data_IF_780369723037
#
_entry.id   IF_780369723037
#
_cell.length_a   1.000
_cell.length_b   1.000
_cell.length_c   1.000
_cell.angle_alpha   90.00
_cell.angle_beta   90.00
_cell.angle_gamma   90.00
#
_symmetry.space_group_name_H-M   'P 1'
#
loop_
_entity.id
_entity.type
_entity.pdbx_description
1 polymer ?
#
# COMPACT_ATOMS: atom_id res chain seq x y z
N UNK A 1 44.74 8.10 -35.16
CA UNK A 1 44.74 7.49 -33.79
C UNK A 1 43.78 8.36 -33.13
N UNK A 2 41.90 7.96 -33.33
CA UNK A 2 41.38 8.26 -32.70
C UNK A 2 40.98 7.39 -31.28
N UNK A 3 41.16 7.98 -30.07
CA UNK A 3 41.28 7.11 -29.10
C UNK A 3 39.81 8.07 -28.67
N UNK A 4 38.73 7.59 -28.78
CA UNK A 4 37.10 7.96 -27.89
C UNK A 4 37.17 7.84 -26.72
N UNK A 5 37.28 8.65 -26.27
CA UNK A 5 37.63 9.13 -24.40
C UNK A 5 36.03 8.50 -23.97
N UNK A 6 35.89 7.59 -23.45
CA UNK A 6 34.66 6.94 -23.09
C UNK A 6 34.37 7.08 -21.36
N UNK A 7 35.08 8.06 -21.07
CA UNK A 7 34.80 7.95 -20.17
C UNK A 7 34.32 9.46 -19.22
N UNK A 8 33.63 10.33 -20.34
CA UNK A 8 32.65 11.19 -19.37
C UNK A 8 31.16 10.66 -20.05
N UNK A 9 30.69 9.55 -20.53
CA UNK A 9 29.64 8.95 -20.48
C UNK A 9 29.30 8.24 -19.08
N UNK A 10 30.21 7.68 -18.66
CA UNK A 10 30.46 6.82 -17.69
C UNK A 10 30.01 7.97 -16.41
N UNK A 11 31.12 8.83 -16.01
CA UNK A 11 30.50 10.50 -15.20
C UNK A 11 29.19 10.35 -15.56
N UNK A 12 28.49 10.72 -16.35
CA UNK A 12 27.30 11.21 -16.39
C UNK A 12 26.13 10.66 -16.57
N UNK A 13 26.64 9.53 -16.32
CA UNK A 13 25.13 7.81 -15.76
C UNK A 13 25.74 7.90 -14.74
N UNK A 14 26.49 7.92 -13.57
CA UNK A 14 26.65 8.08 -12.22
C UNK A 14 26.30 9.44 -11.25
N UNK A 15 26.32 10.02 -12.28
CA UNK A 15 26.19 11.74 -11.69
C UNK A 15 24.32 11.34 -11.75
N UNK A 16 23.74 10.85 -12.48
CA UNK A 16 22.53 10.97 -12.74
C UNK A 16 22.00 9.84 -11.51
N UNK A 17 22.73 8.98 -11.43
CA UNK A 17 21.87 7.86 -10.65
C UNK A 17 22.62 8.26 -9.34
N UNK A 18 23.35 8.98 -8.77
CA UNK A 18 23.54 9.24 -7.68
C UNK A 18 22.17 10.60 -7.35
N UNK A 19 22.09 11.53 -8.61
CA UNK A 19 21.29 12.70 -8.23
C UNK A 19 19.82 11.75 -7.49
N UNK A 20 19.31 10.63 -8.68
CA UNK A 20 18.16 10.01 -8.16
C UNK A 20 18.33 9.19 -6.90
N UNK A 21 19.10 8.43 -6.69
CA UNK A 21 19.29 7.86 -5.08
C UNK A 21 18.89 9.00 -4.44
N UNK A 22 19.72 10.13 -4.07
CA UNK A 22 19.68 11.09 -3.21
C UNK A 22 18.27 11.94 -3.11
N UNK A 23 17.99 12.16 -4.36
CA UNK A 23 16.15 12.83 -4.21
C UNK A 23 15.36 11.81 -3.45
N UNK A 24 15.62 10.46 -4.23
CA UNK A 24 14.88 9.35 -3.69
C UNK A 24 14.81 8.85 -1.72
N UNK A 25 15.85 9.68 -1.49
CA UNK A 25 16.08 9.13 0.04
C UNK A 25 15.87 10.58 0.92
N UNK A 26 16.06 11.88 0.56
CA UNK A 26 15.55 12.65 0.60
C UNK A 26 13.61 12.90 1.02
N UNK A 27 13.39 12.91 -0.41
CA UNK A 27 11.72 12.20 -0.42
C UNK A 27 11.66 11.72 0.62
N UNK A 28 11.58 10.34 1.15
CA UNK A 28 11.32 9.31 2.11
C UNK A 28 12.07 9.88 3.96
N UNK A 29 12.72 11.37 3.84
CA UNK A 29 13.29 11.70 5.24
C UNK A 29 14.54 10.39 5.40
N UNK A 30 15.65 9.51 4.67
CA UNK A 30 16.18 9.27 4.88
C UNK A 30 17.63 9.48 4.80
N UNK A 31 17.99 10.63 3.89
CA UNK A 31 19.00 10.91 3.85
C UNK A 31 20.45 11.01 4.84
N UNK A 32 19.60 11.56 5.86
CA UNK A 32 20.48 11.75 7.19
C UNK A 32 21.02 10.54 7.79
N UNK A 33 20.58 9.32 7.24
CA UNK A 33 21.22 7.75 7.32
C UNK A 33 21.94 7.39 6.37
N UNK A 34 22.03 7.88 5.64
CA UNK A 34 23.01 7.65 4.09
C UNK A 34 23.51 6.60 4.10
N UNK A 35 24.55 6.93 5.44
CA UNK A 35 25.79 6.13 6.04
C UNK A 35 25.99 5.27 7.22
N UNK A 36 24.48 5.40 7.32
CA UNK A 36 24.98 4.01 8.68
C UNK A 36 24.34 2.89 7.70
N UNK A 37 24.35 1.94 8.99
CA UNK A 37 24.87 0.81 8.47
C UNK A 37 23.25 0.38 8.59
N UNK A 38 21.86 -0.80 7.98
CA UNK A 38 20.88 -0.72 7.78
C UNK A 38 20.83 -2.03 9.40
N UNK A 39 21.62 -2.44 9.62
CA UNK A 39 21.78 -3.46 10.94
C UNK A 39 20.97 -4.88 10.90
N UNK A 40 21.63 -5.61 11.75
CA UNK A 40 20.62 -6.99 11.44
C UNK A 40 20.23 -7.12 13.28
N UNK A 41 20.42 -8.25 13.64
CA UNK A 41 19.74 -8.88 15.04
C UNK A 41 20.68 -8.55 15.90
N UNK A 42 22.31 -8.93 15.29
CA UNK A 42 23.34 -8.76 16.20
C UNK A 42 24.36 -7.69 15.87
N UNK A 43 23.56 -6.53 15.08
CA UNK A 43 24.45 -5.70 14.38
C UNK A 43 23.51 -4.34 15.10
N UNK A 44 23.94 -2.87 15.75
CA UNK A 44 22.85 -2.06 16.06
C UNK A 44 22.92 -0.93 14.15
N UNK A 45 21.74 -0.71 14.00
CA UNK A 45 21.65 -0.06 12.71
C UNK A 45 20.60 1.04 12.73
N UNK A 46 19.81 1.48 11.66
CA UNK A 46 18.66 2.17 11.44
C UNK A 46 17.42 1.36 12.23
N UNK A 47 16.76 2.11 12.74
CA UNK A 47 14.96 2.12 13.93
C UNK A 47 14.57 1.55 12.79
N UNK A 48 13.48 0.90 13.14
CA UNK A 48 12.23 0.09 12.14
C UNK A 48 11.72 0.92 11.48
N UNK A 49 11.45 2.09 11.25
CA UNK A 49 10.84 3.21 10.76
C UNK A 49 11.52 3.97 9.52
N UNK A 50 13.61 3.54 10.24
CA UNK A 50 14.11 4.17 8.89
C UNK A 50 14.08 3.03 7.81
N UNK A 51 14.52 1.98 8.56
CA UNK A 51 14.69 0.25 7.91
C UNK A 51 12.97 0.36 6.67
N UNK A 52 11.95 0.82 7.21
CA UNK A 52 10.68 0.21 6.09
C UNK A 52 11.05 1.67 4.93
N UNK A 53 11.23 2.96 5.13
CA UNK A 53 11.44 3.98 4.61
C UNK A 53 12.76 3.89 3.58
N UNK A 54 13.42 2.77 3.38
CA UNK A 54 14.72 2.50 2.93
C UNK A 54 13.93 1.46 2.11
N UNK A 55 13.14 0.24 2.89
CA UNK A 55 12.77 -0.55 1.86
C UNK A 55 11.98 -0.18 0.90
N UNK A 56 10.92 0.95 1.05
CA UNK A 56 9.75 1.74 0.34
C UNK A 56 11.03 2.59 -0.83
N UNK A 57 12.34 3.12 -0.21
CA UNK A 57 13.08 3.93 -1.29
C UNK A 57 13.36 2.94 -2.29
N UNK A 58 14.20 1.58 -2.07
CA UNK A 58 14.29 0.70 -2.79
C UNK A 58 13.74 0.34 -4.26
N UNK A 59 12.45 -0.01 -3.52
CA UNK A 59 11.12 -0.37 -4.60
C UNK A 59 10.87 1.10 -5.75
N UNK A 60 10.86 2.18 -5.11
CA UNK A 60 10.84 3.40 -5.87
C UNK A 60 11.76 3.93 -6.79
N UNK A 61 12.87 3.31 -7.11
CA UNK A 61 13.88 3.59 -7.80
C UNK A 61 13.86 2.96 -9.08
N UNK A 62 12.80 1.72 -9.05
CA UNK A 62 12.19 1.02 -10.55
C UNK A 62 11.15 2.08 -10.98
N UNK A 63 10.89 3.32 -10.18
CA UNK A 63 9.68 4.26 -10.76
C UNK A 63 8.40 3.52 -11.26
N UNK A 64 7.65 3.04 -9.91
CA UNK A 64 6.46 1.72 -10.32
C UNK A 64 5.68 3.03 -10.40
N UNK A 65 4.59 2.49 -11.16
CA UNK A 65 3.32 2.91 -11.62
C UNK A 65 1.97 2.32 -10.48
N UNK A 66 2.55 1.00 -9.89
CA UNK A 66 1.63 0.41 -8.71
C UNK A 66 2.87 0.13 -7.44
N UNK A 67 2.43 0.60 -6.07
CA UNK A 67 3.20 -0.09 -4.93
C UNK A 67 2.46 -1.18 -4.53
N UNK A 68 3.02 -2.50 -4.32
CA UNK A 68 2.20 -3.37 -2.88
C UNK A 68 2.63 -3.33 -1.34
N UNK A 69 2.05 -3.12 -0.86
CA UNK A 69 2.91 -3.16 0.77
C UNK A 69 1.83 -3.63 1.79
N UNK A 70 2.85 -5.49 2.74
CA UNK A 70 1.97 -5.34 3.23
C UNK A 70 2.50 -4.83 4.79
N UNK A 71 1.37 -4.67 5.30
CA UNK A 71 1.77 -4.19 6.92
C UNK A 71 2.61 -3.20 7.09
N UNK A 72 2.64 -2.12 6.55
CA UNK A 72 3.98 -1.27 6.19
C UNK A 72 4.21 -0.30 7.18
N UNK A 73 3.32 -0.61 8.25
CA UNK A 73 2.79 0.24 9.82
C UNK A 73 3.11 -0.50 10.78
N UNK A 74 3.57 -2.07 10.82
CA UNK A 74 3.15 -2.68 11.76
C UNK A 74 4.54 -2.77 12.20
N UNK A 75 4.84 -3.18 13.96
CA UNK A 75 5.97 -2.79 14.37
C UNK A 75 6.86 -1.56 14.67
N UNK A 76 6.07 -0.71 13.87
CA UNK A 76 6.38 0.84 14.43
C UNK A 76 5.79 1.44 15.17
N UNK A 77 6.34 2.58 16.02
CA UNK A 77 5.70 3.52 16.98
C UNK A 77 4.92 4.11 16.33
N UNK A 78 4.32 4.70 16.85
CA UNK A 78 2.53 5.71 16.51
C UNK A 78 3.31 6.94 15.56
N UNK A 79 4.58 7.51 15.94
CA UNK A 79 5.24 8.67 15.20
C UNK A 79 5.68 8.31 13.59
N UNK A 80 6.64 7.22 13.82
CA UNK A 80 6.90 6.51 12.45
C UNK A 80 6.13 5.86 11.78
N UNK A 81 4.81 5.24 12.42
CA UNK A 81 4.08 4.41 11.53
C UNK A 81 2.93 5.80 10.72
N UNK A 82 2.48 7.08 11.18
CA UNK A 82 2.20 8.08 10.79
C UNK A 82 2.92 8.70 9.52
N UNK A 83 4.75 8.92 9.78
CA UNK A 83 5.60 9.46 8.57
C UNK A 83 5.30 8.33 7.24
N UNK A 84 5.38 7.02 7.77
CA UNK A 84 5.17 6.43 6.83
C UNK A 84 4.21 6.13 5.76
N UNK A 85 2.87 6.19 6.30
CA UNK A 85 1.80 6.38 5.73
C UNK A 85 1.68 7.68 5.04
N UNK A 86 2.22 9.04 5.72
CA UNK A 86 2.36 10.22 5.29
C UNK A 86 2.82 10.15 3.19
N UNK A 87 4.04 9.72 3.82
CA UNK A 87 5.10 9.29 2.69
C UNK A 87 3.97 8.67 1.57
N UNK A 88 3.50 7.36 1.95
CA UNK A 88 2.26 6.83 1.00
C UNK A 88 2.02 7.50 0.30
N UNK A 89 0.96 8.42 0.78
CA UNK A 89 -0.27 9.43 0.88
C UNK A 89 0.44 10.26 -0.46
N UNK A 90 1.54 11.28 0.09
CA UNK A 90 2.34 11.46 -0.48
C UNK A 90 2.98 11.05 -2.15
N UNK A 91 2.92 10.08 -2.28
CA UNK A 91 3.55 9.12 -3.42
C UNK A 91 2.23 8.85 -4.31
N UNK A 92 0.92 8.67 -3.33
CA UNK A 92 -0.47 8.78 -4.02
C UNK A 92 -0.81 10.31 -4.95
N UNK A 93 0.02 11.00 -4.41
CA UNK A 93 -0.54 12.49 -5.09
C UNK A 93 0.13 12.60 -5.76
N UNK A 94 1.62 11.67 -6.10
CA UNK A 94 2.28 12.12 -7.50
C UNK A 94 2.15 10.93 -8.41
N UNK A 95 1.11 10.19 -8.48
CA UNK A 95 0.60 9.45 -9.16
C UNK A 95 0.91 7.79 -9.12
N UNK A 96 1.92 7.76 -8.31
CA UNK A 96 1.72 6.56 -7.71
C UNK A 96 0.49 5.71 -7.42
N UNK A 97 0.08 4.35 -7.66
CA UNK A 97 -1.25 3.84 -7.26
C UNK A 97 -0.57 3.00 -5.96
N UNK A 98 -0.90 3.08 -4.74
CA UNK A 98 -0.43 2.76 -3.73
C UNK A 98 -1.42 1.73 -3.39
N UNK A 99 -1.51 0.27 -3.10
CA UNK A 99 -2.28 -0.60 -2.35
C UNK A 99 -1.81 -1.39 -1.12
N UNK A 100 -2.11 -1.22 0.16
CA UNK A 100 -1.65 -1.56 1.33
C UNK A 100 -2.30 -2.57 2.17
N UNK A 101 -1.70 -3.50 3.23
CA UNK A 101 -2.82 -3.57 3.42
C UNK A 101 -2.48 -3.12 5.24
N UNK A 102 -3.59 -2.96 5.98
CA UNK A 102 -3.16 -1.94 7.16
C UNK A 102 -4.20 -2.75 8.57
N UNK A 103 -3.61 -2.95 9.46
CA UNK A 103 -4.65 -3.44 10.93
C UNK A 103 -4.46 -2.06 11.65
N UNK A 104 -6.00 -2.31 12.12
CA UNK A 104 -6.43 -0.89 12.80
C UNK A 104 -5.82 0.17 13.02
N UNK A 105 -5.98 0.78 12.05
CA UNK A 105 -5.48 2.21 11.86
C UNK A 105 -5.85 3.20 11.90
N UNK A 106 -4.85 3.98 13.06
CA UNK A 106 -5.00 5.36 13.62
C UNK A 106 -6.04 6.25 13.33
N UNK A 107 -7.02 7.26 13.60
CA UNK A 107 -8.10 8.08 12.84
C UNK A 107 -6.97 9.30 11.48
N UNK A 108 -6.21 9.42 12.18
CA UNK A 108 -5.13 10.22 11.44
C UNK A 108 -4.68 9.51 10.02
N UNK A 109 -4.54 8.11 9.81
CA UNK A 109 -4.00 7.44 8.85
C UNK A 109 -5.02 7.19 8.31
N UNK A 110 -6.34 6.66 8.48
CA UNK A 110 -7.57 6.26 7.99
C UNK A 110 -8.04 7.11 7.20
N UNK A 111 -7.75 8.59 7.84
CA UNK A 111 -8.63 9.84 6.76
C UNK A 111 -7.42 9.77 5.33
N UNK A 112 -6.15 9.37 5.63
CA UNK A 112 -5.31 9.29 4.55
C UNK A 112 -5.50 8.59 3.40
N UNK A 113 -6.51 7.54 3.34
CA UNK A 113 -6.85 6.22 2.65
C UNK A 113 -8.27 7.00 1.76
N UNK A 114 -7.79 7.13 0.84
CA UNK A 114 -9.32 7.39 -0.69
C UNK A 114 -9.74 6.03 -0.77
N UNK A 115 -9.68 5.06 -0.81
CA UNK A 115 -10.41 3.92 -0.99
C UNK A 115 -9.95 2.48 0.41
N UNK A 116 -11.21 1.66 0.61
CA UNK A 116 -10.84 0.58 1.31
C UNK A 116 -11.44 -0.82 1.17
N UNK A 117 -11.13 -1.64 1.17
CA UNK A 117 -11.54 -3.19 0.91
C UNK A 117 -11.71 -3.63 2.27
N UNK A 118 -12.82 -4.08 2.67
CA UNK A 118 -12.71 -4.62 3.95
C UNK A 118 -13.57 -5.74 3.77
N UNK A 119 -12.47 -6.95 4.51
CA UNK A 119 -13.12 -8.39 3.90
C UNK A 119 -13.82 -8.70 5.47
N UNK A 120 -14.83 -10.00 5.51
CA UNK A 120 -15.19 -10.94 6.14
C UNK A 120 -13.69 -11.92 6.45
N UNK A 121 -14.33 -12.28 7.98
CA UNK A 121 -13.34 -13.65 8.59
C UNK A 121 -13.10 -15.01 8.06
N UNK A 122 -13.98 -14.92 6.88
CA UNK A 122 -13.98 -16.28 5.66
C UNK A 122 -13.20 -15.42 4.61
N UNK A 123 -12.43 -14.22 4.44
CA UNK A 123 -11.53 -13.57 3.68
C UNK A 123 -12.55 -13.31 2.49
N UNK A 124 -13.91 -12.96 2.57
CA UNK A 124 -14.41 -12.99 1.28
C UNK A 124 -14.88 -10.87 1.44
N UNK A 125 -14.86 -10.24 0.58
CA UNK A 125 -15.07 -9.21 0.57
C UNK A 125 -17.00 -8.57 1.05
N UNK A 126 -16.87 -7.39 1.84
CA UNK A 126 -17.83 -7.13 2.63
C UNK A 126 -18.33 -5.77 2.39
N UNK A 127 -17.43 -4.48 1.72
CA UNK A 127 -17.15 -3.48 1.23
C UNK A 127 -16.51 -3.38 -0.23
N UNK A 128 -16.25 -1.98 -0.67
CA UNK A 128 -15.11 -1.64 -1.14
C UNK A 128 -16.08 -0.30 -1.77
N UNK A 129 -15.03 0.44 -1.41
CA UNK A 129 -15.71 1.37 -1.60
C UNK A 129 -14.63 3.31 -0.81
N UNK A 130 -15.10 4.39 -0.97
CA UNK A 130 -14.28 5.59 -0.12
C UNK A 130 -14.44 5.31 1.31
N UNK A 131 -13.30 5.56 1.89
CA UNK A 131 -13.08 5.54 3.14
C UNK A 131 -13.88 6.22 3.94
N UNK A 132 -14.51 7.44 3.79
CA UNK A 132 -15.58 8.23 4.27
C UNK A 132 -16.77 7.77 4.26
N UNK A 133 -17.40 6.64 3.21
CA UNK A 133 -18.35 6.31 3.26
C UNK A 133 -18.90 4.97 3.92
N UNK A 134 -17.93 3.97 4.42
CA UNK A 134 -17.42 2.95 4.88
C UNK A 134 -18.61 2.92 5.94
N UNK A 135 -19.00 3.57 7.42
CA UNK A 135 -19.64 3.88 8.30
C UNK A 135 -21.13 3.72 7.49
N UNK A 136 -21.58 4.83 6.99
CA UNK A 136 -22.74 5.11 6.52
C UNK A 136 -23.78 4.08 5.50
N UNK A 137 -22.16 3.06 4.84
CA UNK A 137 -22.92 1.99 4.48
C UNK A 137 -23.21 0.44 5.00
N UNK A 138 -22.48 0.76 6.61
CA UNK A 138 -22.67 -0.64 7.49
C UNK A 138 -23.91 0.04 8.23
N UNK A 139 -24.29 1.03 8.27
CA UNK A 139 -25.16 1.75 9.06
C UNK A 139 -26.83 1.78 8.28
N UNK A 140 -26.72 1.90 7.11
CA UNK A 140 -27.62 1.87 5.85
C UNK A 140 -27.92 0.28 5.77
N UNK A 141 -27.34 -0.48 6.00
CA UNK A 141 -27.59 -1.87 5.77
C UNK A 141 -28.24 -2.92 7.01
N UNK A 142 -28.20 -1.82 8.42
CA UNK A 142 -29.03 -2.31 9.57
C UNK A 142 -27.70 -2.83 10.20
N UNK A 143 -26.22 -3.38 9.71
CA UNK A 143 -25.81 -4.21 10.26
C UNK A 143 -25.19 -3.47 11.64
N UNK A 144 -24.81 -2.15 11.81
CA UNK A 144 -24.73 -2.19 13.50
C UNK A 144 -25.76 -0.68 13.73
N UNK A 145 -25.98 -0.19 15.24
CA UNK A 145 -26.39 0.89 15.75
C UNK A 145 -25.61 2.04 15.26
N UNK A 146 -25.61 3.34 14.96
CA UNK A 146 -24.74 4.42 14.91
C UNK A 146 -23.30 4.54 15.67
N UNK A 147 -22.72 4.64 14.81
CA UNK A 147 -21.34 5.01 15.64
C UNK A 147 -20.96 5.59 17.04
N UNK A 148 -20.65 4.91 18.02
CA UNK A 148 -20.57 5.95 19.36
C UNK A 148 -19.93 7.43 19.33
N UNK A 149 -20.06 8.23 19.91
CA UNK A 149 -18.93 9.46 19.69
C UNK A 149 -17.53 9.28 20.36
N UNK A 150 -16.54 9.56 19.68
CA UNK A 150 -15.42 9.74 19.73
C UNK A 150 -14.58 7.87 19.71
N UNK A 151 -15.34 7.35 18.94
CA UNK A 151 -15.05 5.71 18.45
C UNK A 151 -14.32 5.81 17.15
N UNK A 152 -13.16 5.39 16.69
CA UNK A 152 -12.47 5.68 15.36
C UNK A 152 -13.11 4.87 14.37
N UNK A 153 -13.56 5.25 13.19
CA UNK A 153 -14.26 4.77 12.08
C UNK A 153 -13.64 3.28 11.35
N UNK A 154 -12.07 3.41 11.58
CA UNK A 154 -11.75 2.54 11.03
C UNK A 154 -11.86 1.15 12.23
N UNK A 155 -12.13 1.06 13.41
CA UNK A 155 -12.29 0.41 14.89
C UNK A 155 -13.95 -0.28 14.68
N UNK A 156 -14.66 1.24 14.26
CA UNK A 156 -15.77 0.57 14.18
C UNK A 156 -16.56 -0.16 13.26
N UNK A 157 -16.02 0.25 11.95
CA UNK A 157 -16.11 -0.46 10.90
C UNK A 157 -15.76 -2.38 10.91
N UNK A 158 -14.65 -2.54 11.16
CA UNK A 158 -13.68 -3.36 11.74
C UNK A 158 -14.68 -4.43 12.83
N UNK A 159 -15.06 -3.82 14.11
CA UNK A 159 -15.66 -4.22 14.68
C UNK A 159 -17.22 -4.92 14.29
N UNK A 160 -18.13 -4.37 13.89
CA UNK A 160 -19.05 -4.55 13.14
C UNK A 160 -18.60 -5.94 12.66
N UNK A 161 -17.78 -6.35 11.78
CA UNK A 161 -17.47 -7.23 10.48
C UNK A 161 -16.55 -8.44 11.69
N UNK A 162 -16.27 -8.36 12.23
CA UNK A 162 -15.71 -9.18 13.19
C UNK A 162 -16.75 -9.73 14.62
N UNK A 163 -17.63 -8.94 14.90
CA UNK A 163 -18.51 -9.42 15.94
C UNK A 163 -19.55 -10.02 14.91
N UNK A 164 -19.52 -9.73 13.74
CA UNK A 164 -21.00 -10.24 12.74
C UNK A 164 -20.64 -11.89 12.97
N UNK A 165 -22.38 -12.68 14.13
CA UNK A 165 -22.64 -14.19 13.73
C UNK A 165 -22.19 -14.26 11.82
N UNK A 166 -21.76 -15.50 12.00
CA UNK A 166 -21.54 -16.44 10.50
C UNK A 166 -22.85 -16.44 9.77
N UNK A 167 -23.95 -15.85 10.00
CA UNK A 167 -25.12 -15.71 8.95
C UNK A 167 -25.22 -14.07 8.77
N UNK A 168 -24.62 -13.24 9.46
CA UNK A 168 -24.69 -11.97 9.54
C UNK A 168 -23.60 -11.91 8.44
N UNK A 169 -21.98 -12.46 8.43
CA UNK A 169 -20.98 -12.17 8.20
C UNK A 169 -21.47 -12.67 6.10
N UNK A 170 -22.23 -13.90 6.08
CA UNK A 170 -22.79 -14.09 4.97
C UNK A 170 -23.78 -13.26 4.22
N UNK A 171 -24.50 -12.40 4.56
CA UNK A 171 -25.72 -11.46 4.33
C UNK A 171 -24.79 -10.56 3.80
N UNK A 172 -23.57 -10.01 4.69
CA UNK A 172 -23.27 -8.75 4.48
C UNK A 172 -21.99 -9.53 2.99
N UNK A 173 -21.48 -10.05 3.09
CA UNK A 173 -21.05 -10.67 1.46
C UNK A 173 -21.67 -10.92 0.23
N UNK A 174 -23.83 -11.46 0.65
CA UNK A 174 -24.39 -11.54 -0.28
C UNK A 174 -24.89 -10.21 -0.74
N UNK A 175 -24.87 -8.90 0.01
CA UNK A 175 -25.25 -7.62 -0.08
C UNK A 175 -24.36 -6.61 -0.75
N UNK A 176 -23.05 -7.44 -0.60
CA UNK A 176 -21.91 -6.48 -0.95
C UNK A 176 -21.67 -6.80 -2.63
N UNK A 177 -22.08 -8.13 -2.68
CA UNK A 177 -22.20 -8.88 -4.25
C UNK A 177 -23.12 -8.45 -4.88
N UNK A 178 -24.28 -7.91 -4.13
CA UNK A 178 -25.54 -7.30 -5.12
C UNK A 178 -25.14 -5.57 -5.13
N UNK A 179 -24.17 -5.10 -4.67
CA UNK A 179 -24.37 -4.07 -4.55
C UNK A 179 -23.75 -3.23 -6.04
N UNK A 180 -23.99 -1.72 -6.06
CA UNK A 180 -23.43 -1.40 -7.37
C UNK A 180 -22.01 -1.57 -7.36
N UNK A 181 -21.03 -1.65 -6.41
CA UNK A 181 -19.92 -1.43 -6.45
C UNK A 181 -19.33 -2.71 -6.73
N UNK A 182 -19.84 -4.02 -6.27
CA UNK A 182 -19.38 -4.83 -6.85
C UNK A 182 -20.04 -5.19 -8.51
N UNK A 183 -20.94 -4.43 -9.22
CA UNK A 183 -20.87 -4.04 -10.34
C UNK A 183 -20.03 -3.69 -11.09
N UNK A 184 -19.50 -2.28 -10.89
CA UNK A 184 -18.40 -1.64 -10.92
C UNK A 184 -17.60 -2.36 -11.02
N UNK A 185 -16.39 -2.86 -9.75
CA UNK A 185 -15.62 -3.48 -9.81
C UNK A 185 -15.53 -5.04 -10.74
N UNK A 186 -17.00 -5.49 -11.40
CA UNK A 186 -16.44 -6.32 -12.12
C UNK A 186 -16.61 -5.90 -13.51
N UNK A 187 -17.35 -4.81 -14.15
CA UNK A 187 -17.03 -4.02 -15.38
C UNK A 187 -15.95 -3.76 -15.30
N UNK A 188 -15.08 -3.12 -14.24
CA UNK A 188 -13.84 -2.85 -14.58
C UNK A 188 -12.88 -4.03 -14.68
N UNK A 189 -13.31 -4.99 -14.41
CA UNK A 189 -12.07 -6.32 -14.34
C UNK A 189 -12.08 -6.85 -15.97
N UNK A 190 -13.56 -6.75 -16.17
CA UNK A 190 -14.01 -7.19 -17.51
C UNK A 190 -13.21 -6.20 -18.83
N UNK A 191 -13.50 -5.14 -18.28
CA UNK A 191 -12.50 -3.88 -19.35
C UNK A 191 -10.89 -4.45 -19.77
N UNK A 192 -10.58 -4.51 -18.05
CA UNK A 192 -9.09 -4.96 -18.05
C UNK A 192 -8.64 -5.96 -18.94
N UNK A 193 -9.44 -7.04 -18.63
CA UNK A 193 -9.19 -8.45 -19.17
C UNK A 193 -9.31 -8.44 -20.94
N UNK A 194 -10.37 -7.47 -21.24
CA UNK A 194 -10.89 -6.82 -22.85
C UNK A 194 -9.61 -6.31 -23.30
N UNK A 195 -9.19 -5.44 -22.91
CA UNK A 195 -7.74 -4.70 -23.27
C UNK A 195 -6.57 -5.26 -23.16
N UNK A 196 -6.62 -6.09 -22.56
CA UNK A 196 -5.55 -7.79 -22.19
C UNK A 196 -5.64 -8.10 -23.57
N UNK A 197 -6.60 -8.58 -23.66
CA UNK A 197 -6.66 -9.77 -25.29
C UNK A 197 -6.67 -8.96 -25.82
N UNK A 198 -6.88 -7.79 -26.24
CA UNK A 198 -6.39 -7.25 -27.80
C UNK A 198 -5.44 -7.03 -27.97
N UNK A 199 -4.44 -6.26 -26.48
CA UNK A 199 -3.21 -6.18 -26.63
C UNK A 199 -2.27 -7.19 -27.24
N UNK A 200 -2.68 -7.88 -27.46
CA UNK A 200 -2.29 -9.86 -27.65
C UNK A 200 -0.52 -9.67 -26.39
N UNK A 201 -0.36 -8.50 -25.82
CA UNK A 201 0.94 -8.55 -25.00
C UNK A 201 0.61 -9.82 -24.02
N UNK A 202 1.48 -10.74 -24.22
CA UNK A 202 2.03 -11.54 -23.46
C UNK A 202 3.05 -10.79 -22.15
N UNK A 203 2.15 -10.55 -21.05
CA UNK A 203 3.39 -9.85 -19.62
C UNK A 203 4.26 -11.05 -20.13
N UNK A 204 6.00 -10.21 -20.15
CA UNK A 204 7.16 -10.51 -19.94
C UNK A 204 7.12 -11.61 -18.52
N UNK A 205 7.16 -13.02 -18.48
CA UNK A 205 7.14 -13.68 -17.46
C UNK A 205 7.66 -13.14 -16.56
N UNK A 206 7.60 -12.42 -15.65
CA UNK A 206 8.48 -12.20 -14.05
C UNK A 206 9.40 -13.07 -14.19
N UNK A 207 10.63 -13.07 -13.90
CA UNK A 207 11.65 -13.96 -13.45
C UNK A 207 10.79 -14.04 -11.87
N UNK A 208 10.69 -15.64 -11.77
CA UNK A 208 10.51 -15.66 -9.98
C UNK A 208 11.44 -15.50 -9.43
N UNK A 209 11.33 -14.05 -8.50
CA UNK A 209 12.64 -14.31 -7.51
C UNK A 209 11.91 -14.78 -6.84
N UNK A 210 13.25 -16.18 -6.45
CA UNK A 210 13.23 -17.09 -5.00
C UNK A 210 13.88 -16.18 -4.35
N UNK A 211 13.42 -15.43 -3.69
CA UNK A 211 13.73 -14.50 -2.04
C UNK A 211 13.66 -16.51 -1.59
N UNK A 212 15.01 -17.05 -1.40
CA UNK A 212 15.51 -18.32 -0.26
C UNK A 212 15.53 -17.44 0.86
N UNK A 213 14.99 -16.94 1.70
CA UNK A 213 15.33 -16.54 2.92
C UNK A 213 15.47 -18.02 3.73
N UNK A 214 16.89 -18.61 3.85
CA UNK A 214 17.36 -19.13 4.78
C UNK A 214 16.91 -18.87 6.14
N UNK A 215 16.48 -20.13 6.74
CA UNK A 215 16.02 -19.91 7.83
C UNK A 215 16.93 -20.35 8.84
#
# INVERSE_FOLDING_TARGET
GNRYSSRGGADDFNARIRSIVSNTMRSLGVDGVAHAFVGDEWTRGLSGGEKRRVSIATELLTSPAIMFLDEPTTGLDSTNAAKVVDILAALGDGGVTVVLSIHQPRPDVFRLLDRILVMSGTGRAVYSGASNSAEAHFESLGYAPPRPEGVNVADYVLDVVLRASDDEAKRMVLDFDASAAAARDATARARIAAVHAESGTTLPRTRKFRASFAT
#
